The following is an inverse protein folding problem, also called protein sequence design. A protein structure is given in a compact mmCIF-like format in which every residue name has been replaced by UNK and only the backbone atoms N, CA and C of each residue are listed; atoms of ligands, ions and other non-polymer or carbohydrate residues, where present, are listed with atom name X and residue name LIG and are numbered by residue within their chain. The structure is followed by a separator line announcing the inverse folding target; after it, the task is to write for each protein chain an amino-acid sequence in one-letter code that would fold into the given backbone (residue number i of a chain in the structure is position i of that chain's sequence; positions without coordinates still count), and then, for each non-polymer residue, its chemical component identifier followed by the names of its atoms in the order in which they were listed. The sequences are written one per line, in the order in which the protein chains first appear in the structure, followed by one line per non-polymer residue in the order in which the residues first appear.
data_IF_524528041448
#
_entry.id   IF_524528041448
#
_cell.length_a   1.000
_cell.length_b   1.000
_cell.length_c   1.000
_cell.angle_alpha   90.00
_cell.angle_beta   90.00
_cell.angle_gamma   90.00
#
_symmetry.space_group_name_H-M   'P 1'
#
loop_
_entity.id
_entity.type
_entity.pdbx_description
1 polymer ?
#
# COMPACT_ATOMS: atom_id res chain seq x y z
N UNK A 1 34.62 -21.25 -7.19
CA UNK A 1 32.74 -20.75 -7.10
C UNK A 1 31.74 -21.43 -7.63
N UNK A 2 31.45 -22.37 -6.31
CA UNK A 2 30.17 -23.12 -7.06
C UNK A 2 29.04 -22.01 -7.17
N UNK A 3 27.82 -22.42 -8.13
CA UNK A 3 26.85 -21.75 -8.58
C UNK A 3 25.90 -21.92 -7.61
N UNK A 4 25.23 -20.66 -6.82
CA UNK A 4 24.40 -20.95 -5.58
C UNK A 4 23.47 -22.14 -5.99
N UNK A 5 22.97 -22.77 -5.00
CA UNK A 5 21.81 -24.29 -5.25
C UNK A 5 20.45 -23.12 -5.36
N UNK A 6 19.90 -23.98 -6.55
CA UNK A 6 18.57 -23.53 -6.81
C UNK A 6 17.73 -23.63 -5.84
N UNK A 7 17.14 -22.56 -4.69
CA UNK A 7 16.06 -22.66 -4.30
C UNK A 7 14.79 -23.03 -4.95
N UNK A 8 14.35 -24.35 -4.90
CA UNK A 8 13.02 -24.14 -5.42
C UNK A 8 12.10 -23.40 -4.41
N UNK A 9 12.15 -21.92 -5.07
CA UNK A 9 10.70 -21.51 -4.54
C UNK A 9 9.41 -22.43 -4.72
N UNK A 10 8.90 -22.60 -3.79
CA UNK A 10 7.79 -23.15 -3.49
C UNK A 10 6.90 -21.77 -4.34
N UNK A 11 6.31 -22.49 -5.56
CA UNK A 11 5.81 -21.45 -6.06
C UNK A 11 4.37 -22.22 -6.27
N UNK A 12 3.45 -21.42 -5.29
CA UNK A 12 2.20 -22.08 -4.86
C UNK A 12 0.99 -21.28 -5.84
N UNK A 13 1.49 -20.23 -6.33
CA UNK A 13 -0.11 -19.77 -7.03
C UNK A 13 0.32 -18.78 -7.95
N UNK A 14 -0.02 -19.04 -9.15
CA UNK A 14 -0.26 -17.79 -10.09
C UNK A 14 -1.50 -16.31 -9.96
N UNK A 15 -0.51 -14.76 -10.18
CA UNK A 15 -1.74 -13.69 -9.84
C UNK A 15 -2.05 -13.19 -11.07
N UNK A 16 -3.22 -12.60 -11.29
CA UNK A 16 -3.50 -11.68 -12.19
C UNK A 16 -3.53 -10.55 -11.38
N UNK A 17 -3.02 -9.43 -11.93
CA UNK A 17 -2.93 -8.21 -11.60
C UNK A 17 -2.77 -6.83 -12.47
N UNK A 18 -3.97 -6.29 -12.49
CA UNK A 18 -4.46 -4.84 -13.45
C UNK A 18 -3.14 -3.88 -12.78
N UNK A 19 -2.60 -3.74 -14.00
CA UNK A 19 -1.66 -2.90 -13.61
C UNK A 19 -2.38 -1.31 -14.43
N UNK A 20 -2.04 -0.02 -14.43
CA UNK A 20 -2.04 0.90 -15.20
C UNK A 20 -0.57 0.91 -15.81
N UNK A 21 -0.65 0.77 -17.01
CA UNK A 21 0.65 1.16 -18.21
C UNK A 21 0.37 1.57 -19.26
N UNK A 22 -0.90 2.40 -19.20
CA UNK A 22 -0.91 2.99 -20.75
C UNK A 22 -1.32 2.65 -21.75
N UNK A 23 -1.49 0.86 -21.73
CA UNK A 23 -1.56 0.44 -22.87
C UNK A 23 -2.96 -0.45 -23.06
N UNK A 24 -3.49 -0.74 -24.25
CA UNK A 24 -4.54 -1.90 -24.20
C UNK A 24 -4.91 -3.03 -23.05
N UNK A 25 -3.48 -3.88 -23.09
CA UNK A 25 -2.88 -4.84 -21.97
C UNK A 25 -3.23 -3.94 -20.38
N UNK A 26 -4.48 -4.52 -19.78
CA UNK A 26 -4.59 -4.19 -18.20
C UNK A 26 -4.08 -4.98 -17.28
N UNK A 27 -4.43 -6.80 -17.83
CA UNK A 27 -3.80 -7.48 -16.74
C UNK A 27 -2.79 -8.03 -16.84
N UNK A 28 -1.88 -8.81 -15.90
CA UNK A 28 -0.69 -9.15 -16.01
C UNK A 28 -0.40 -10.58 -15.38
N UNK A 29 0.25 -11.90 -15.64
CA UNK A 29 0.18 -12.74 -14.76
C UNK A 29 1.74 -12.69 -14.14
N UNK A 30 1.55 -12.84 -12.36
CA UNK A 30 3.23 -12.41 -11.73
C UNK A 30 2.60 -14.14 -10.90
N UNK A 31 3.62 -14.68 -10.27
CA UNK A 31 3.78 -15.37 -9.41
C UNK A 31 3.84 -14.71 -7.73
N UNK A 32 2.94 -15.48 -7.08
CA UNK A 32 3.74 -15.44 -5.20
C UNK A 32 4.91 -16.20 -4.65
N UNK A 33 5.74 -16.15 -5.49
CA UNK A 33 6.89 -16.81 -5.38
C UNK A 33 8.03 -16.89 -4.13
N UNK A 34 7.39 -16.08 -3.13
CA UNK A 34 7.93 -15.47 -2.00
C UNK A 34 6.49 -16.07 -0.66
N UNK A 35 5.56 -16.46 -1.31
CA UNK A 35 4.40 -17.13 -0.05
C UNK A 35 4.34 -16.18 0.47
N UNK A 36 4.44 -14.84 -0.24
CA UNK A 36 3.45 -13.73 0.80
C UNK A 36 2.13 -13.31 1.10
N UNK A 37 1.28 -15.05 0.30
CA UNK A 37 -0.03 -15.03 0.56
C UNK A 37 -0.74 -13.57 0.55
N UNK A 38 -0.69 -13.86 -1.06
CA UNK A 38 -1.33 -12.32 -1.72
C UNK A 38 -3.02 -13.35 -2.15
N UNK A 39 -3.86 -12.43 -1.84
CA UNK A 39 -5.41 -12.53 -1.98
C UNK A 39 -5.61 -11.92 -2.77
N UNK A 40 -7.03 -12.63 -3.68
CA UNK A 40 -7.84 -11.20 -4.52
C UNK A 40 -8.52 -9.93 -3.87
N UNK A 41 -8.24 -9.08 -4.09
CA UNK A 41 -8.33 -7.78 -3.54
C UNK A 41 -7.32 -7.15 -3.29
N UNK A 42 -6.38 -7.85 -3.17
CA UNK A 42 -5.04 -7.19 -2.43
C UNK A 42 -4.47 -6.09 -3.04
N UNK A 43 -3.64 -4.75 -3.35
CA UNK A 43 -2.89 -4.12 -3.55
C UNK A 43 -1.23 -4.35 -3.42
N UNK A 44 -0.79 -5.20 -4.79
CA UNK A 44 0.85 -5.50 -4.82
C UNK A 44 1.87 -4.59 -5.55
N UNK A 45 2.73 -4.48 -5.17
CA UNK A 45 3.72 -4.20 -5.63
C UNK A 45 4.64 -5.09 -6.80
N UNK A 46 4.65 -4.78 -7.99
CA UNK A 46 4.85 -5.35 -9.33
C UNK A 46 6.22 -4.77 -9.89
N UNK A 47 7.36 -5.79 -10.49
CA UNK A 47 8.11 -4.96 -11.46
C UNK A 47 7.82 -5.17 -13.18
N UNK A 48 7.87 -4.36 -13.74
CA UNK A 48 7.13 -4.04 -15.05
C UNK A 48 8.26 -3.93 -15.80
N UNK A 49 9.05 -4.32 -17.32
CA UNK A 49 9.94 -3.17 -17.67
C UNK A 49 11.43 -2.45 -16.43
N UNK A 50 11.15 -3.60 -15.67
CA UNK A 50 12.69 -1.95 -14.57
C UNK A 50 11.61 -1.20 -13.94
N UNK A 51 10.65 -0.78 -14.12
CA UNK A 51 9.23 0.15 -13.21
C UNK A 51 8.74 -0.48 -12.13
N UNK A 52 8.69 0.00 -10.79
CA UNK A 52 7.87 -0.81 -9.69
C UNK A 52 6.56 0.06 -9.93
N UNK A 53 5.59 -0.76 -10.10
CA UNK A 53 4.33 -0.33 -10.41
C UNK A 53 3.19 -1.07 -8.80
N UNK A 54 2.02 -0.35 -8.77
CA UNK A 54 1.00 -0.76 -7.80
C UNK A 54 -0.09 -1.62 -8.94
N UNK A 55 -0.24 -2.57 -8.63
CA UNK A 55 -1.14 -3.11 -9.17
C UNK A 55 -2.64 -3.96 -8.07
N UNK A 56 -3.59 -4.24 -8.79
CA UNK A 56 -4.59 -4.58 -8.06
C UNK A 56 -4.60 -6.29 -8.36
N UNK A 57 -4.52 -7.24 -7.50
CA UNK A 57 -4.69 -9.13 -7.50
C UNK A 57 -6.30 -9.19 -8.02
N UNK A 58 -6.57 -9.41 -8.87
CA UNK A 58 -8.36 -9.56 -9.66
C UNK A 58 -8.45 -11.46 -9.47
N UNK A 59 -7.20 -12.18 -9.59
CA UNK A 59 -7.60 -13.31 -9.87
C UNK A 59 -6.44 -14.06 -9.00
N UNK A 60 -6.78 -15.33 -8.51
CA UNK A 60 -5.16 -16.16 -7.72
C UNK A 60 -6.21 -17.60 -8.32
N UNK A 61 -4.76 -18.24 -8.92
CA UNK A 61 -5.18 -19.85 -9.88
C UNK A 61 -3.70 -20.56 -8.92
N UNK A 62 -3.97 -22.45 -8.56
CA UNK A 62 -3.06 -22.84 -8.59
C UNK A 62 -2.30 -23.26 -9.38
N UNK A 63 -0.55 -22.85 -9.29
CA UNK A 63 0.24 -22.40 -10.22
C UNK A 63 0.37 -23.89 -10.82
N UNK A 64 -0.09 -25.01 -9.86
CA UNK A 64 0.48 -26.70 -10.70
C UNK A 64 -0.82 -27.06 -11.33
N UNK A 65 -2.50 -26.57 -11.45
CA UNK A 65 -3.36 -26.60 -12.79
C UNK A 65 -2.89 -25.97 -13.79
N UNK A 66 -2.16 -25.04 -13.93
CA UNK A 66 -1.49 -24.13 -14.97
C UNK A 66 -0.36 -25.09 -15.63
N UNK A 67 0.50 -25.57 -15.58
CA UNK A 67 1.32 -26.36 -16.35
C UNK A 67 0.77 -27.62 -16.63
N UNK A 68 -0.29 -28.19 -16.54
CA UNK A 68 -1.01 -29.30 -17.92
C UNK A 68 -1.88 -28.28 -18.88
N UNK A 69 -2.29 -27.39 -18.63
CA UNK A 69 -2.73 -26.28 -19.79
C UNK A 69 -1.53 -25.42 -20.20
N UNK A 70 -0.83 -24.73 -20.01
CA UNK A 70 0.37 -23.70 -20.62
C UNK A 70 0.84 -24.81 -22.06
N UNK A 71 1.27 -26.36 -21.36
CA UNK A 71 2.17 -27.38 -22.09
C UNK A 71 2.10 -27.07 -23.49
N UNK A 72 0.43 -27.16 -23.67
CA UNK A 72 -0.23 -27.65 -24.69
C UNK A 72 -0.23 -26.56 -25.79
N UNK A 73 -0.06 -25.03 -25.34
CA UNK A 73 -0.48 -24.50 -26.01
C UNK A 73 0.59 -23.26 -26.54
N UNK A 74 1.57 -23.22 -26.17
CA UNK A 74 3.12 -22.56 -26.45
C UNK A 74 4.18 -23.21 -26.96
N UNK A 75 4.12 -24.15 -27.88
CA UNK A 75 4.57 -24.59 -28.82
C UNK A 75 6.13 -24.69 -28.17
N UNK A 76 6.58 -25.24 -26.95
CA UNK A 76 7.64 -25.31 -26.31
C UNK A 76 8.76 -24.22 -26.17
N UNK A 77 8.25 -22.73 -25.80
CA UNK A 77 8.32 -21.84 -25.24
C UNK A 77 8.48 -21.58 -23.85
N UNK A 78 9.66 -21.71 -23.61
CA UNK A 78 9.54 -21.36 -21.60
C UNK A 78 8.78 -19.76 -21.16
N UNK A 79 8.35 -19.99 -21.05
CA UNK A 79 7.13 -18.69 -20.45
C UNK A 79 8.51 -18.26 -19.15
N UNK A 80 8.69 -16.95 -19.33
CA UNK A 80 9.32 -16.65 -18.13
C UNK A 80 8.32 -15.53 -17.34
N UNK A 81 7.93 -15.95 -15.66
CA UNK A 81 7.25 -15.31 -15.25
C UNK A 81 8.18 -14.25 -13.79
N UNK A 82 7.51 -13.23 -13.78
CA UNK A 82 7.47 -12.35 -12.90
C UNK A 82 7.55 -12.60 -11.63
N UNK A 83 8.05 -11.89 -10.18
CA UNK A 83 7.44 -12.47 -9.16
C UNK A 83 6.52 -11.09 -8.10
N UNK A 84 5.64 -11.17 -7.13
CA UNK A 84 5.46 -10.13 -6.63
C UNK A 84 6.30 -9.85 -5.52
N UNK A 85 6.44 -8.63 -5.33
CA UNK A 85 7.39 -7.85 -4.88
C UNK A 85 7.32 -7.51 -3.36
N UNK A 86 5.97 -7.32 -3.17
CA UNK A 86 5.24 -7.01 -1.57
C UNK A 86 4.15 -6.75 -2.21
N UNK A 87 3.12 -7.22 -0.82
CA UNK A 87 1.89 -6.76 -0.34
C UNK A 87 2.01 -5.11 0.06
N UNK A 88 0.77 -4.57 -0.31
CA UNK A 88 0.99 -2.96 -0.20
C UNK A 88 -0.10 -2.81 0.98
N UNK A 89 -1.59 -3.22 0.45
CA UNK A 89 -3.07 -2.79 1.03
C UNK A 89 -3.46 -4.63 1.11
N UNK A 90 -3.80 -5.33 1.96
CA UNK A 90 -4.43 -6.37 2.37
C UNK A 90 -6.25 -6.00 2.25
N UNK A 91 -6.47 -6.68 1.35
CA UNK A 91 -8.55 -7.00 1.19
C UNK A 91 -8.83 -5.90 1.45
N UNK A 92 -8.94 -5.02 0.04
CA UNK A 92 -8.73 -3.37 0.01
C UNK A 92 -10.59 -3.17 -0.29
N UNK A 93 -10.98 -4.55 -1.27
CA UNK A 93 -12.42 -5.33 -1.98
C UNK A 93 -12.41 -6.74 -1.37
N UNK A 94 -14.02 -6.96 -1.64
CA UNK A 94 -14.36 -8.04 -1.59
C UNK A 94 -14.95 -8.62 -2.61
N UNK A 95 -15.04 -9.97 -2.85
CA UNK A 95 -15.89 -10.38 -4.09
C UNK A 95 -17.06 -9.76 -4.42
N UNK A 96 -17.94 -9.38 -3.59
CA UNK A 96 -19.23 -8.79 -3.85
C UNK A 96 -18.89 -7.13 -4.16
N UNK A 97 -17.81 -6.30 -4.39
CA UNK A 97 -17.41 -5.26 -4.56
C UNK A 97 -17.06 -5.34 -5.81
N UNK A 98 -16.47 -5.93 -5.89
CA UNK A 98 -15.13 -6.34 -7.36
C UNK A 98 -16.17 -6.97 -8.42
N UNK A 99 -17.55 -7.79 -8.21
CA UNK A 99 -18.38 -8.14 -9.39
C UNK A 99 -19.19 -6.72 -9.78
N UNK A 100 -19.99 -5.89 -8.39
CA UNK A 100 -20.67 -4.94 -8.75
C UNK A 100 -19.63 -3.88 -9.78
N UNK A 101 -18.56 -3.64 -9.07
CA UNK A 101 -17.25 -2.81 -10.14
C UNK A 101 -17.45 -3.43 -12.04
N UNK A 102 -17.22 -4.89 -11.39
CA UNK A 102 -17.13 -5.10 -13.11
C UNK A 102 -18.11 -5.09 -13.81
N UNK A 103 -19.36 -5.27 -13.12
CA UNK A 103 -20.83 -5.31 -14.29
C UNK A 103 -21.06 -3.42 -14.34
N UNK A 104 -20.41 -2.82 -13.46
CA UNK A 104 -20.45 -1.18 -13.96
C UNK A 104 -19.81 -1.06 -14.99
N UNK A 105 -18.71 -1.50 -15.05
CA UNK A 105 -17.81 -1.31 -16.30
C UNK A 105 -18.18 -1.92 -18.02
N UNK A 106 -18.52 -3.03 -17.41
CA UNK A 106 -19.54 -3.39 -18.61
C UNK A 106 -20.65 -3.00 -19.02
N UNK A 107 -21.87 -2.31 -17.91
CA UNK A 107 -22.77 -1.46 -18.37
C UNK A 107 -22.16 0.19 -18.90
N UNK A 108 -20.93 0.36 -18.61
CA UNK A 108 -20.31 1.62 -19.48
C UNK A 108 -20.14 1.83 -20.27
N UNK A 109 -19.52 0.01 -21.23
CA UNK A 109 -18.42 -0.24 -21.97
C UNK A 109 -17.37 0.73 -21.68
N UNK A 110 -16.45 0.74 -20.40
CA UNK A 110 -15.53 0.96 -19.80
C UNK A 110 -14.82 -0.31 -19.42
N UNK A 111 -13.30 0.14 -19.54
CA UNK A 111 -12.15 -1.32 -19.25
C UNK A 111 -12.42 -1.14 -17.83
N UNK A 112 -12.32 -2.73 -16.94
CA UNK A 112 -12.06 -2.87 -15.69
C UNK A 112 -11.16 -1.80 -15.11
N UNK A 113 -9.93 -1.50 -15.51
CA UNK A 113 -9.29 -0.86 -15.06
C UNK A 113 -9.60 0.75 -14.76
N UNK A 114 -9.79 1.24 -15.43
CA UNK A 114 -10.51 2.49 -15.79
C UNK A 114 -11.86 2.55 -14.84
N UNK A 115 -12.84 2.00 -14.73
CA UNK A 115 -13.51 1.56 -13.57
C UNK A 115 -13.14 1.63 -12.08
N UNK A 116 -12.38 0.42 -11.69
CA UNK A 116 -11.95 0.49 -10.17
C UNK A 116 -10.50 2.17 -10.05
N UNK A 117 -10.22 2.16 -10.99
CA UNK A 117 -9.07 3.50 -11.20
C UNK A 117 -9.94 4.56 -10.44
N UNK A 118 -11.32 4.86 -11.06
CA UNK A 118 -12.59 5.76 -10.26
C UNK A 118 -12.95 5.87 -9.04
N UNK A 119 -13.26 4.59 -8.80
CA UNK A 119 -13.27 4.33 -7.47
C UNK A 119 -12.23 4.17 -6.74
N UNK A 120 -10.84 4.09 -7.04
CA UNK A 120 -10.16 3.95 -5.74
C UNK A 120 -9.58 5.38 -5.39
N UNK A 121 -8.93 6.04 -4.19
CA UNK A 121 -8.31 6.65 -3.95
C UNK A 121 -7.43 6.76 -5.00
N UNK A 122 -6.44 8.33 -5.78
CA UNK A 122 -5.07 8.22 -6.56
C UNK A 122 -4.27 7.72 -6.40
N UNK A 123 -3.26 6.94 -7.37
CA UNK A 123 -2.17 6.04 -7.18
C UNK A 123 -2.46 5.07 -6.41
N UNK A 124 -3.63 4.29 -6.24
CA UNK A 124 -3.55 2.93 -5.87
C UNK A 124 -3.25 2.06 -6.77
N UNK A 125 -3.73 2.33 -8.23
CA UNK A 125 -2.96 1.40 -9.23
C UNK A 125 -2.43 2.41 -10.23
N UNK A 126 -1.32 2.05 -10.55
CA UNK A 126 -0.38 2.75 -11.45
C UNK A 126 1.08 2.68 -10.86
N UNK A 127 1.92 4.37 -10.56
CA UNK A 127 2.97 4.02 -10.10
C UNK A 127 3.07 4.11 -8.72
N UNK A 128 4.40 3.50 -8.85
CA UNK A 128 4.63 2.77 -7.18
C UNK A 128 4.26 3.79 -5.68
N UNK A 129 3.46 3.73 -5.26
CA UNK A 129 3.83 4.54 -3.94
C UNK A 129 3.56 3.86 -2.70
N UNK A 130 4.44 4.10 -1.95
CA UNK A 130 3.93 3.50 -0.39
C UNK A 130 2.82 4.40 -0.08
N UNK A 131 1.96 3.13 0.97
CA UNK A 131 0.67 3.59 1.25
C UNK A 131 1.25 4.38 2.60
N UNK A 132 2.27 4.05 3.52
CA UNK A 132 2.70 3.94 4.59
C UNK A 132 2.78 5.87 5.01
N UNK A 133 3.69 5.99 3.43
CA UNK A 133 4.26 7.75 3.33
C UNK A 133 2.70 8.63 3.31
N UNK A 134 1.72 8.11 2.64
CA UNK A 134 0.57 8.80 2.70
C UNK A 134 -0.52 9.34 2.80
N UNK A 135 -0.70 8.62 3.90
CA UNK A 135 -1.45 9.40 5.72
C UNK A 135 -0.61 9.90 6.16
N UNK A 136 -1.03 11.20 6.18
CA UNK A 136 -0.34 12.32 7.57
C UNK A 136 -0.96 11.45 8.60
N UNK A 137 -0.36 11.35 9.43
CA UNK A 137 -1.00 11.47 10.49
C UNK A 137 -1.27 12.52 10.98
N UNK A 138 -2.22 12.90 11.96
CA UNK A 138 -2.64 13.86 12.53
C UNK A 138 -2.49 13.46 14.11
N UNK A 139 -1.14 14.60 14.85
CA UNK A 139 -0.99 14.25 15.98
C UNK A 139 -1.62 14.97 16.64
N UNK A 140 -2.53 14.12 17.86
CA UNK A 140 -3.29 15.31 18.90
C UNK A 140 -2.44 15.42 20.13
N UNK A 141 -2.27 16.63 20.54
CA UNK A 141 -1.75 17.09 21.94
C UNK A 141 -2.41 17.47 22.71
N UNK A 142 -2.49 17.05 24.10
CA UNK A 142 -3.01 17.55 24.89
C UNK A 142 -1.97 17.26 26.54
N UNK A 143 -2.74 18.49 27.45
CA UNK A 143 -1.80 18.16 28.58
C UNK A 143 -2.01 17.11 29.57
N UNK A 144 -1.16 16.46 30.04
CA UNK A 144 -0.96 15.23 31.17
C UNK A 144 -1.77 15.74 32.17
N UNK A 145 -2.77 15.30 32.76
CA UNK A 145 -3.40 16.01 34.19
C UNK A 145 -2.45 15.89 35.11
N UNK A 146 -1.33 15.20 35.32
CA UNK A 146 -0.46 14.96 36.92
C UNK A 146 1.06 15.42 35.89
N UNK A 147 1.07 16.64 34.85
CA UNK A 147 1.94 17.05 34.46
C UNK A 147 3.00 18.22 35.86
N UNK A 148 4.09 17.70 36.30
CA UNK A 148 4.68 18.66 37.05
C UNK A 148 5.58 19.89 36.62
N UNK A 149 5.21 20.70 36.48
CA UNK A 149 6.14 21.70 35.38
C UNK A 149 7.37 22.32 36.56
N UNK A 150 7.15 22.17 38.14
CA UNK A 150 8.96 22.48 39.20
C UNK A 150 9.74 21.25 38.63
N UNK A 151 9.40 19.78 38.03
CA UNK A 151 9.93 18.95 38.43
C UNK A 151 10.58 19.19 36.36
N UNK A 152 10.26 19.26 35.66
CA UNK A 152 10.56 19.29 34.59
C UNK A 152 11.22 19.75 33.93
N UNK A 153 11.72 21.36 34.48
CA UNK A 153 12.64 21.86 34.40
C UNK A 153 12.13 22.73 32.97
N UNK A 154 11.28 23.35 32.21
CA UNK A 154 10.80 23.77 31.15
C UNK A 154 11.26 25.23 30.98
N UNK A 155 11.64 25.60 29.60
CA UNK A 155 11.93 26.23 28.88
C UNK A 155 11.14 27.39 28.98
N UNK A 156 10.79 28.79 28.46
CA UNK A 156 10.29 29.76 28.34
C UNK A 156 9.58 29.65 26.97
N UNK A 157 9.38 29.04 26.34
CA UNK A 157 9.36 28.83 24.99
C UNK A 157 7.94 27.48 25.18
N UNK A 158 8.49 26.42 26.03
CA UNK A 158 7.58 24.91 26.43
C UNK A 158 6.91 25.55 27.23
N UNK A 159 6.78 26.22 28.18
CA UNK A 159 6.22 26.92 29.19
C UNK A 159 5.02 27.79 28.65
N UNK A 160 4.88 28.78 28.28
CA UNK A 160 4.77 29.44 26.86
C UNK A 160 3.41 28.54 25.58
N UNK A 161 3.64 27.25 25.29
CA UNK A 161 3.38 26.72 24.64
C UNK A 161 2.02 25.84 25.45
N UNK A 162 2.61 25.46 26.64
CA UNK A 162 1.68 24.88 27.61
C UNK A 162 0.70 25.77 28.18
N UNK A 163 1.26 27.07 28.22
CA UNK A 163 0.07 27.85 28.66
C UNK A 163 -1.14 28.49 27.36
N UNK A 164 -0.73 28.23 26.11
CA UNK A 164 -1.45 28.64 24.81
C UNK A 164 -2.25 27.52 24.42
N UNK A 165 -2.08 26.11 24.97
CA UNK A 165 -2.99 24.87 24.53
C UNK A 165 -3.89 24.75 25.16
N UNK A 166 -5.45 24.41 24.89
CA UNK A 166 -6.66 24.53 24.95
C UNK A 166 -6.28 23.26 25.98
N UNK A 167 -7.78 23.73 27.30
CA UNK A 167 -7.24 22.03 28.40
C UNK A 167 -7.74 20.93 27.37
N UNK A 168 -8.66 20.96 26.19
CA UNK A 168 -9.22 20.17 25.63
C UNK A 168 -7.84 19.75 24.31
N UNK A 169 -6.86 19.86 24.85
CA UNK A 169 -6.04 19.39 23.69
C UNK A 169 -5.85 20.25 21.97
N UNK A 170 -5.05 20.55 21.22
CA UNK A 170 -5.22 20.99 20.36
C UNK A 170 -4.20 19.96 18.64
N UNK A 171 -4.69 19.96 17.74
CA UNK A 171 -4.20 19.61 16.58
C UNK A 171 -2.70 19.47 16.81
N UNK A 172 -1.55 18.96 16.28
CA UNK A 172 -0.44 19.60 15.83
C UNK A 172 -0.05 20.77 15.06
N UNK A 173 -0.57 20.19 13.97
CA UNK A 173 -0.72 20.91 12.94
C UNK A 173 -1.54 22.43 13.28
N UNK A 174 -2.02 22.39 13.91
CA UNK A 174 -2.82 24.17 14.49
C UNK A 174 -1.55 24.80 15.23
N UNK A 175 -1.32 23.93 16.28
CA UNK A 175 -0.14 24.87 16.68
C UNK A 175 1.08 25.03 16.05
N UNK A 176 1.17 24.34 14.70
CA UNK A 176 2.47 24.77 13.85
C UNK A 176 2.12 26.24 12.80
N UNK A 177 0.61 26.07 13.11
CA UNK A 177 0.58 27.22 12.12
C UNK A 177 0.55 28.30 13.44
N UNK A 178 -0.03 28.34 14.31
CA UNK A 178 0.39 28.81 15.41
C UNK A 178 1.11 29.47 15.95
N UNK A 179 2.26 29.30 14.99
CA UNK A 179 3.68 29.77 15.13
C UNK A 179 4.77 28.86 15.68
N UNK A 180 4.38 27.87 16.59
CA UNK A 180 4.80 26.80 17.48
C UNK A 180 6.02 25.89 16.23
N UNK A 181 7.18 25.47 16.74
CA UNK A 181 8.45 24.95 16.33
C UNK A 181 7.60 23.60 16.23
N UNK A 182 8.12 22.55 15.27
CA UNK A 182 7.96 20.91 15.02
C UNK A 182 8.90 20.30 16.42
N UNK A 183 10.30 20.92 16.19
CA UNK A 183 11.42 20.41 17.42
C UNK A 183 10.53 20.82 18.86
N UNK A 184 10.08 21.91 19.31
CA UNK A 184 9.52 22.41 20.43
C UNK A 184 8.84 21.73 20.40
N UNK A 185 7.78 21.28 20.21
CA UNK A 185 6.45 20.25 20.46
C UNK A 185 6.97 18.66 20.86
N UNK A 186 7.68 18.19 19.83
CA UNK A 186 8.62 17.42 20.02
C UNK A 186 9.66 17.10 21.69
N UNK A 187 10.02 18.13 21.97
CA UNK A 187 10.71 18.21 23.45
C UNK A 187 9.98 18.54 24.28
N UNK A 188 8.06 18.59 24.50
CA UNK A 188 7.73 18.79 25.06
C UNK A 188 7.40 17.35 25.96
N UNK A 189 6.63 16.85 24.29
CA UNK A 189 6.32 15.02 24.04
C UNK A 189 7.26 14.27 24.96
N UNK A 190 8.72 14.68 24.51
CA UNK A 190 9.39 13.46 25.07
C UNK A 190 9.64 13.78 26.58
N UNK A 191 9.39 15.07 27.28
CA UNK A 191 9.68 15.33 28.64
C UNK A 191 8.25 14.48 29.79
N UNK A 192 7.85 13.63 28.92
CA UNK A 192 6.42 13.45 29.69
C UNK A 192 6.44 11.71 30.19
#
# INVERSE_FOLDING_TARGET
MKPASNQLLNISYKLEILLDIGSSNESFYYLDGNNLGAEVGDIVSVRLRGRLLNGLVISKKDFSTINNDESNITGGKSIRYLFVESILQKKIIDDSWREWIESLASFYMVSNLKMFKTAFPPGWIGKYKNFSKGLKDQIWIETKKEFDIKKNGLTKKEFFLMNTLPEKGNWQSELIKSGFNYTLINSMVSKN
#
